data_IF_206851847505
#
_entry.id   IF_206851847505
#
_cell.length_a   1.000
_cell.length_b   1.000
_cell.length_c   1.000
_cell.angle_alpha   90.00
_cell.angle_beta   90.00
_cell.angle_gamma   90.00
#
_symmetry.space_group_name_H-M   'P 1'
#
loop_
_entity.id
_entity.type
_entity.pdbx_description
1 polymer ?
2 non-polymer ?
3 water ?
#
# COMPACT_ATOMS: atom_id res chain seq x y z
N UNK A 6 -18.92 19.79 -11.34
CA UNK A 6 -18.77 21.11 -10.70
C UNK A 6 -17.86 20.79 -9.55
N UNK A 7 -16.71 21.44 -9.57
CA UNK A 7 -15.77 21.36 -8.48
C UNK A 7 -16.48 21.75 -7.17
N UNK A 8 -17.32 22.81 -7.23
CA UNK A 8 -17.95 23.35 -6.05
C UNK A 8 -18.93 22.36 -5.44
N UNK A 9 -19.55 21.56 -6.30
CA UNK A 9 -20.53 20.61 -5.84
C UNK A 9 -19.84 19.49 -5.09
N UNK A 10 -18.65 19.08 -5.60
CA UNK A 10 -17.85 18.06 -4.94
C UNK A 10 -17.30 18.55 -3.61
N UNK A 11 -16.77 19.80 -3.59
CA UNK A 11 -16.35 20.42 -2.33
C UNK A 11 -17.46 20.36 -1.31
N UNK A 12 -18.69 20.51 -1.77
CA UNK A 12 -19.84 20.51 -0.87
C UNK A 12 -20.16 19.09 -0.38
N UNK A 13 -20.13 18.14 -1.30
CA UNK A 13 -20.28 16.73 -0.96
C UNK A 13 -19.31 16.29 0.13
N UNK A 14 -18.04 16.63 -0.09
CA UNK A 14 -16.97 16.37 0.87
C UNK A 14 -17.20 17.04 2.21
N UNK A 15 -17.73 18.27 2.23
CA UNK A 15 -17.88 18.89 3.54
C UNK A 15 -18.84 18.05 4.40
N UNK A 16 -19.74 17.30 3.76
CA UNK A 16 -20.75 16.55 4.51
C UNK A 16 -20.13 15.34 5.19
N UNK A 17 -18.89 14.98 4.84
CA UNK A 17 -18.34 13.77 5.42
C UNK A 17 -17.11 14.03 6.29
N UNK A 18 -16.58 15.26 6.26
CA UNK A 18 -15.33 15.54 6.96
C UNK A 18 -15.59 16.26 8.27
N UNK A 19 -14.53 16.23 9.10
CA UNK A 19 -14.46 16.87 10.40
C UNK A 19 -14.55 18.35 10.07
N UNK A 20 -15.32 19.15 10.83
CA UNK A 20 -15.36 20.61 10.63
C UNK A 20 -14.09 21.28 11.12
N UNK A 21 -13.59 22.24 10.31
CA UNK A 21 -12.61 23.19 10.80
C UNK A 21 -11.37 23.25 9.93
N UNK A 22 -10.27 23.68 10.58
CA UNK A 22 -9.04 23.91 9.86
C UNK A 22 -7.89 23.49 10.76
N UNK A 23 -7.16 22.39 10.41
CA UNK A 23 -6.04 21.94 11.23
C UNK A 23 -4.88 22.93 11.33
N UNK A 24 -4.81 23.93 10.44
CA UNK A 24 -3.73 24.89 10.52
C UNK A 24 -3.87 25.72 11.80
N UNK A 25 -5.01 25.54 12.47
CA UNK A 25 -5.25 26.18 13.73
C UNK A 25 -4.48 25.51 14.87
N UNK A 26 -4.13 24.21 14.83
CA UNK A 26 -3.31 23.62 15.89
C UNK A 26 -1.96 23.09 15.39
N UNK A 27 -1.62 23.25 14.08
CA UNK A 27 -0.40 22.69 13.49
C UNK A 27 0.47 23.83 13.01
N UNK A 28 1.78 23.50 12.94
CA UNK A 28 2.89 24.42 12.78
C UNK A 28 3.95 23.80 11.88
N UNK A 29 4.60 24.60 11.04
CA UNK A 29 5.83 24.14 10.38
C UNK A 29 5.60 22.94 9.48
N UNK A 30 4.69 23.06 8.51
CA UNK A 30 4.52 22.07 7.45
C UNK A 30 5.79 21.89 6.62
N UNK A 31 6.21 20.66 6.39
CA UNK A 31 7.38 20.40 5.55
C UNK A 31 7.00 19.26 4.61
N UNK A 32 7.14 19.44 3.29
CA UNK A 32 6.87 18.34 2.33
C UNK A 32 7.86 17.19 2.51
N UNK A 33 7.32 15.95 2.64
CA UNK A 33 8.20 14.78 2.73
C UNK A 33 8.02 13.82 1.54
N UNK A 34 6.92 13.92 0.77
CA UNK A 34 6.70 13.01 -0.35
C UNK A 34 5.53 13.40 -1.27
N UNK A 35 5.35 12.64 -2.37
CA UNK A 35 4.21 12.76 -3.27
C UNK A 35 3.75 11.40 -3.79
N UNK A 36 2.43 11.23 -3.77
CA UNK A 36 1.79 10.12 -4.46
C UNK A 36 1.10 10.64 -5.72
N UNK A 37 0.15 9.82 -6.20
CA UNK A 37 -0.63 10.08 -7.40
C UNK A 37 -1.92 10.82 -7.06
N UNK A 38 -2.43 10.69 -5.80
CA UNK A 38 -3.57 11.47 -5.33
C UNK A 38 -3.14 12.86 -4.80
N UNK A 39 -1.91 13.01 -4.25
CA UNK A 39 -1.50 14.27 -3.62
C UNK A 39 -0.05 14.25 -3.14
N UNK A 40 0.25 15.05 -2.11
CA UNK A 40 1.57 15.19 -1.48
C UNK A 40 1.45 14.84 0.01
N UNK A 41 2.57 14.70 0.75
CA UNK A 41 2.56 14.45 2.18
C UNK A 41 3.52 15.43 2.90
N UNK A 42 3.00 16.28 3.79
CA UNK A 42 3.78 17.22 4.58
C UNK A 42 3.91 16.62 5.98
N UNK A 43 4.93 17.00 6.74
CA UNK A 43 4.77 16.77 8.17
C UNK A 43 4.51 18.11 8.81
N UNK A 44 3.82 18.11 9.96
CA UNK A 44 3.59 19.30 10.77
C UNK A 44 3.85 18.94 12.21
N UNK A 45 3.83 19.95 13.07
CA UNK A 45 4.09 19.79 14.49
C UNK A 45 2.84 20.26 15.23
N UNK A 46 2.25 19.39 16.05
CA UNK A 46 1.19 19.89 16.91
C UNK A 46 1.72 21.02 17.79
N UNK A 47 1.07 22.20 17.74
CA UNK A 47 1.64 23.37 18.39
C UNK A 47 1.78 23.29 19.91
N UNK A 48 0.85 22.62 20.63
CA UNK A 48 0.82 22.65 22.08
C UNK A 48 1.75 21.58 22.68
N UNK A 49 1.96 20.47 21.96
CA UNK A 49 2.51 19.24 22.51
C UNK A 49 3.87 18.91 21.92
N UNK A 50 4.07 19.25 20.65
CA UNK A 50 5.35 19.03 19.99
C UNK A 50 5.44 17.69 19.27
N UNK A 51 4.40 16.83 19.40
CA UNK A 51 4.22 15.63 18.62
C UNK A 51 4.26 16.02 17.15
N UNK A 52 4.65 15.04 16.31
CA UNK A 52 4.57 15.19 14.87
C UNK A 52 3.42 14.37 14.30
N UNK A 53 2.89 14.89 13.19
CA UNK A 53 1.83 14.26 12.44
C UNK A 53 2.23 14.43 10.99
N UNK A 54 1.59 13.65 10.12
CA UNK A 54 1.68 13.82 8.68
C UNK A 54 0.30 14.26 8.23
N UNK A 55 0.25 15.01 7.12
CA UNK A 55 -0.98 15.53 6.57
C UNK A 55 -0.94 15.20 5.09
N UNK A 56 -1.95 14.47 4.64
CA UNK A 56 -2.00 14.11 3.22
C UNK A 56 -2.82 15.17 2.54
N UNK A 57 -2.30 15.77 1.47
CA UNK A 57 -3.03 16.84 0.81
C UNK A 57 -3.39 16.45 -0.61
N UNK A 58 -4.69 16.30 -0.87
CA UNK A 58 -5.16 15.91 -2.17
C UNK A 58 -5.96 17.06 -2.74
N UNK A 59 -5.54 17.59 -3.92
CA UNK A 59 -6.32 18.63 -4.57
C UNK A 59 -7.46 17.92 -5.26
N UNK A 60 -8.65 18.53 -5.21
CA UNK A 60 -9.92 17.95 -5.64
C UNK A 60 -10.05 18.04 -7.16
N UNK A 61 -9.12 18.81 -7.77
CA UNK A 61 -9.15 19.17 -9.18
C UNK A 61 -8.12 18.37 -9.97
N UNK A 62 -7.41 17.45 -9.33
CA UNK A 62 -6.24 16.85 -9.94
C UNK A 62 -6.26 15.34 -9.67
N UNK A 63 -7.46 14.76 -9.81
CA UNK A 63 -7.71 13.34 -9.54
C UNK A 63 -8.10 12.67 -10.85
N UNK A 64 -7.83 11.37 -10.99
CA UNK A 64 -8.23 10.59 -12.16
C UNK A 64 -9.76 10.38 -12.11
N UNK A 65 -10.21 9.86 -10.93
CA UNK A 65 -11.60 9.82 -10.50
C UNK A 65 -11.71 10.35 -9.07
N UNK A 66 -12.35 11.51 -8.93
CA UNK A 66 -12.30 12.19 -7.66
C UNK A 66 -13.23 11.51 -6.66
N UNK A 67 -14.17 10.65 -7.10
CA UNK A 67 -15.08 9.99 -6.18
C UNK A 67 -14.33 8.99 -5.29
N UNK A 68 -13.12 8.58 -5.69
CA UNK A 68 -12.31 7.67 -4.89
C UNK A 68 -11.81 8.37 -3.60
N UNK A 69 -11.77 9.71 -3.57
CA UNK A 69 -11.38 10.47 -2.37
C UNK A 69 -12.21 10.12 -1.16
N UNK A 70 -13.41 9.59 -1.39
CA UNK A 70 -14.28 9.12 -0.32
C UNK A 70 -13.68 7.92 0.39
N UNK A 71 -12.73 7.24 -0.25
CA UNK A 71 -12.17 6.02 0.33
C UNK A 71 -11.38 6.35 1.59
N UNK A 72 -10.69 7.48 1.56
CA UNK A 72 -9.97 7.97 2.73
C UNK A 72 -10.88 7.96 3.95
N UNK A 73 -12.17 8.38 3.81
CA UNK A 73 -12.96 8.56 5.03
C UNK A 73 -13.67 7.27 5.38
N UNK A 74 -14.17 6.49 4.41
CA UNK A 74 -14.58 5.10 4.68
C UNK A 74 -13.53 4.32 5.52
N UNK A 75 -12.27 4.33 5.12
CA UNK A 75 -11.26 3.62 5.88
C UNK A 75 -11.02 4.28 7.24
N UNK A 76 -10.99 5.61 7.31
CA UNK A 76 -10.72 6.25 8.59
C UNK A 76 -11.82 5.92 9.60
N UNK A 77 -13.09 5.92 9.12
CA UNK A 77 -14.26 5.65 9.94
C UNK A 77 -14.33 4.19 10.41
N UNK A 78 -13.95 3.22 9.58
CA UNK A 78 -14.52 1.90 9.79
C UNK A 78 -13.46 0.80 9.91
N UNK A 79 -12.27 0.95 9.29
CA UNK A 79 -11.34 -0.17 9.14
C UNK A 79 -9.96 0.15 9.75
N UNK A 80 -9.96 0.73 10.95
CA UNK A 80 -8.73 0.99 11.66
C UNK A 80 -8.33 -0.31 12.36
N UNK A 81 -7.00 -0.54 12.49
CA UNK A 81 -6.36 -1.80 12.85
C UNK A 81 -4.85 -1.56 13.07
N UNK A 82 -4.16 -2.41 13.85
CA UNK A 82 -2.78 -2.15 14.28
C UNK A 82 -1.78 -2.15 13.13
N UNK A 83 -2.01 -3.01 12.11
CA UNK A 83 -1.21 -3.05 10.89
C UNK A 83 -1.77 -2.11 9.80
N UNK A 84 -2.56 -1.12 10.19
CA UNK A 84 -2.95 -0.07 9.26
C UNK A 84 -2.61 1.29 9.84
N UNK A 85 -2.16 2.23 9.00
CA UNK A 85 -1.81 3.58 9.47
C UNK A 85 -3.01 4.15 10.26
N UNK A 86 -2.77 4.84 11.37
CA UNK A 86 -3.86 5.49 12.10
C UNK A 86 -4.13 6.83 11.47
N UNK A 87 -5.36 7.07 11.03
CA UNK A 87 -5.74 8.31 10.41
C UNK A 87 -6.63 9.04 11.42
N UNK A 88 -6.30 10.28 11.81
CA UNK A 88 -6.93 10.87 12.97
C UNK A 88 -8.16 11.69 12.61
N UNK A 89 -8.02 12.59 11.63
CA UNK A 89 -9.09 13.51 11.27
C UNK A 89 -8.95 13.85 9.79
N UNK A 90 -10.04 14.39 9.21
CA UNK A 90 -10.07 14.76 7.82
C UNK A 90 -10.80 16.08 7.73
N UNK A 91 -10.25 16.98 6.87
CA UNK A 91 -10.82 18.29 6.65
C UNK A 91 -10.87 18.66 5.16
N UNK A 92 -11.83 19.55 4.84
CA UNK A 92 -11.78 20.26 3.59
C UNK A 92 -11.17 21.60 3.90
N UNK A 93 -10.07 21.89 3.20
CA UNK A 93 -9.31 23.11 3.38
C UNK A 93 -9.17 23.74 2.00
N UNK A 94 -9.81 24.90 1.81
CA UNK A 94 -9.71 25.51 0.52
C UNK A 94 -10.18 24.47 -0.46
N UNK A 95 -9.42 24.23 -1.55
CA UNK A 95 -9.86 23.33 -2.61
C UNK A 95 -9.19 21.97 -2.48
N UNK A 96 -8.77 21.61 -1.25
CA UNK A 96 -8.00 20.40 -1.02
C UNK A 96 -8.66 19.59 0.08
N UNK A 97 -8.59 18.26 0.00
CA UNK A 97 -8.84 17.40 1.15
C UNK A 97 -7.53 17.14 1.88
N UNK A 98 -7.59 17.19 3.24
CA UNK A 98 -6.46 17.07 4.14
C UNK A 98 -6.75 15.94 5.09
N UNK A 99 -5.92 14.91 5.06
CA UNK A 99 -6.01 13.90 6.09
C UNK A 99 -4.80 13.92 7.03
N UNK A 100 -5.12 14.24 8.29
CA UNK A 100 -4.14 14.21 9.34
C UNK A 100 -4.02 12.79 9.85
N UNK A 101 -2.79 12.32 9.89
CA UNK A 101 -2.55 10.94 10.26
C UNK A 101 -1.24 10.86 11.04
N UNK A 102 -0.99 9.66 11.50
CA UNK A 102 0.23 9.27 12.15
C UNK A 102 1.43 9.50 11.23
N UNK A 103 2.55 9.97 11.78
CA UNK A 103 3.78 10.00 10.99
C UNK A 103 4.58 8.72 11.21
N UNK A 104 4.71 7.94 10.15
CA UNK A 104 5.46 6.69 10.14
C UNK A 104 6.93 6.97 9.81
N UNK A 105 7.72 7.12 10.86
CA UNK A 105 8.96 7.88 10.75
C UNK A 105 10.11 7.05 10.19
N UNK A 106 9.94 5.71 10.11
CA UNK A 106 10.91 4.85 9.45
C UNK A 106 10.69 4.81 7.94
N UNK A 107 9.67 5.53 7.47
CA UNK A 107 9.55 5.95 6.09
C UNK A 107 8.90 4.87 5.24
N UNK A 108 9.12 4.91 3.92
CA UNK A 108 8.53 3.95 2.99
C UNK A 108 9.52 2.83 2.64
N UNK A 109 8.97 1.64 2.33
CA UNK A 109 9.79 0.47 2.03
C UNK A 109 10.51 0.60 0.67
N UNK A 110 9.98 1.45 -0.23
CA UNK A 110 10.59 1.80 -1.51
C UNK A 110 12.03 2.26 -1.35
N UNK A 111 12.28 3.05 -0.28
CA UNK A 111 13.60 3.59 -0.03
C UNK A 111 14.54 2.46 0.37
N UNK A 112 14.02 1.49 1.10
CA UNK A 112 14.82 0.34 1.51
C UNK A 112 15.18 -0.52 0.31
N UNK A 113 14.27 -0.73 -0.65
CA UNK A 113 14.50 -1.78 -1.62
C UNK A 113 15.46 -1.28 -2.69
N UNK A 114 15.42 0.05 -2.85
CA UNK A 114 16.12 0.80 -3.88
C UNK A 114 17.61 0.83 -3.56
N UNK A 115 17.98 0.85 -2.27
CA UNK A 115 19.34 1.12 -1.85
C UNK A 115 19.97 -0.02 -1.05
N UNK A 116 19.21 -1.06 -0.74
CA UNK A 116 19.59 -2.10 0.23
C UNK A 116 19.38 -3.48 -0.41
N UNK A 117 19.95 -4.52 0.25
CA UNK A 117 19.67 -5.94 -0.04
C UNK A 117 19.01 -6.55 1.20
N UNK A 118 17.69 -6.83 1.11
CA UNK A 118 17.00 -7.37 2.27
C UNK A 118 17.32 -8.85 2.31
N UNK A 119 17.42 -9.40 3.53
CA UNK A 119 17.56 -10.82 3.80
C UNK A 119 16.19 -11.44 4.12
N UNK A 120 16.13 -12.75 4.38
CA UNK A 120 14.86 -13.45 4.29
C UNK A 120 14.07 -13.30 5.57
N UNK A 121 14.76 -13.26 6.70
CA UNK A 121 14.17 -12.88 7.98
C UNK A 121 13.40 -11.56 7.89
N UNK A 122 14.02 -10.51 7.30
CA UNK A 122 13.44 -9.18 7.08
C UNK A 122 12.31 -9.22 6.04
N UNK A 123 12.51 -9.91 4.91
CA UNK A 123 11.46 -10.09 3.92
C UNK A 123 10.26 -10.79 4.55
N UNK A 124 10.50 -11.65 5.53
CA UNK A 124 9.43 -12.53 5.93
C UNK A 124 8.55 -11.75 6.89
N UNK A 125 9.18 -10.91 7.72
CA UNK A 125 8.51 -9.97 8.62
C UNK A 125 7.60 -8.98 7.85
N UNK A 126 8.06 -8.54 6.68
CA UNK A 126 7.25 -7.59 5.94
C UNK A 126 6.02 -8.33 5.46
N UNK A 127 6.26 -9.41 4.71
CA UNK A 127 5.19 -10.27 4.27
C UNK A 127 4.20 -10.70 5.36
N UNK A 128 4.63 -11.00 6.57
CA UNK A 128 3.74 -11.45 7.63
C UNK A 128 2.76 -10.35 7.97
N UNK A 129 3.26 -9.12 7.99
CA UNK A 129 2.54 -8.00 8.62
C UNK A 129 1.56 -7.42 7.60
N UNK A 130 1.93 -7.50 6.32
CA UNK A 130 1.02 -7.15 5.25
C UNK A 130 -0.12 -8.15 5.21
N UNK A 131 0.19 -9.43 5.47
CA UNK A 131 -0.79 -10.50 5.34
C UNK A 131 -1.68 -10.46 6.58
N UNK A 132 -1.16 -10.20 7.77
CA UNK A 132 -2.06 -9.89 8.89
C UNK A 132 -3.13 -8.86 8.50
N UNK A 133 -2.74 -7.67 8.02
CA UNK A 133 -3.63 -6.63 7.52
C UNK A 133 -4.60 -7.17 6.47
N UNK A 134 -4.06 -7.85 5.45
CA UNK A 134 -4.89 -8.15 4.28
C UNK A 134 -5.97 -9.19 4.60
N UNK A 135 -5.65 -10.16 5.44
CA UNK A 135 -6.63 -11.17 5.79
C UNK A 135 -7.78 -10.47 6.49
N UNK A 136 -7.43 -9.52 7.35
CA UNK A 136 -8.46 -8.92 8.16
C UNK A 136 -9.36 -8.09 7.27
N UNK A 137 -8.76 -7.25 6.41
CA UNK A 137 -9.52 -6.48 5.44
C UNK A 137 -10.32 -7.35 4.48
N UNK A 138 -9.65 -8.33 3.83
CA UNK A 138 -10.31 -9.17 2.85
C UNK A 138 -11.54 -9.82 3.47
N UNK A 139 -11.47 -10.32 4.73
CA UNK A 139 -12.63 -10.91 5.42
C UNK A 139 -13.82 -9.94 5.52
N UNK A 140 -13.56 -8.62 5.59
CA UNK A 140 -14.58 -7.60 5.42
C UNK A 140 -14.85 -7.19 3.96
N UNK A 141 -14.29 -7.85 2.95
CA UNK A 141 -14.57 -7.52 1.56
C UNK A 141 -13.90 -6.22 1.09
N UNK A 142 -12.76 -5.85 1.71
CA UNK A 142 -12.10 -4.64 1.28
C UNK A 142 -10.83 -5.04 0.54
N UNK A 143 -10.72 -4.56 -0.70
CA UNK A 143 -9.56 -4.81 -1.56
C UNK A 143 -8.80 -3.50 -1.69
N UNK A 144 -7.49 -3.58 -1.49
CA UNK A 144 -6.63 -2.42 -1.43
C UNK A 144 -6.32 -1.90 -2.86
N UNK A 145 -5.91 -2.80 -3.76
CA UNK A 145 -5.76 -2.51 -5.18
C UNK A 145 -4.53 -1.66 -5.55
N UNK A 146 -3.67 -1.25 -4.62
CA UNK A 146 -2.40 -0.65 -5.02
C UNK A 146 -1.31 -1.06 -4.03
N UNK A 147 -1.12 -2.37 -3.89
CA UNK A 147 -0.07 -2.91 -3.02
C UNK A 147 1.28 -2.76 -3.69
N UNK A 148 2.23 -2.15 -2.98
CA UNK A 148 3.56 -1.95 -3.55
C UNK A 148 4.41 -1.32 -2.46
N UNK A 149 5.72 -1.34 -2.62
CA UNK A 149 6.68 -0.89 -1.62
C UNK A 149 6.33 0.50 -1.14
N UNK A 150 5.87 1.33 -2.07
CA UNK A 150 5.49 2.71 -1.82
C UNK A 150 4.34 2.82 -0.82
N UNK A 151 3.47 1.78 -0.81
CA UNK A 151 2.30 1.66 0.05
C UNK A 151 2.61 1.09 1.43
N UNK A 152 3.84 0.75 1.75
CA UNK A 152 4.15 0.10 3.03
C UNK A 152 5.02 1.06 3.84
N UNK A 153 4.56 1.42 5.03
CA UNK A 153 5.27 2.39 5.87
C UNK A 153 5.83 1.76 7.15
N UNK A 154 6.93 2.30 7.67
CA UNK A 154 7.56 1.73 8.83
C UNK A 154 7.64 2.78 9.90
N UNK A 155 7.53 2.35 11.16
CA UNK A 155 7.76 3.19 12.32
C UNK A 155 9.23 3.13 12.68
N UNK A 156 9.67 4.08 13.51
CA UNK A 156 11.07 4.15 13.89
C UNK A 156 11.53 2.80 14.42
N UNK A 157 10.66 2.08 15.18
CA UNK A 157 11.00 0.82 15.84
C UNK A 157 10.70 -0.39 14.96
N UNK A 158 10.22 -0.15 13.72
CA UNK A 158 10.39 -1.10 12.64
C UNK A 158 9.14 -1.92 12.37
N UNK A 159 7.98 -1.37 12.79
CA UNK A 159 6.67 -2.00 12.65
C UNK A 159 6.03 -1.57 11.34
N UNK A 160 5.44 -2.53 10.62
CA UNK A 160 4.98 -2.39 9.24
C UNK A 160 3.47 -2.13 9.20
N UNK A 161 3.10 -1.05 8.54
CA UNK A 161 1.71 -0.71 8.37
C UNK A 161 1.41 -0.42 6.90
N UNK A 162 0.20 -0.77 6.46
CA UNK A 162 -0.28 -0.44 5.12
C UNK A 162 -0.79 0.99 5.08
N UNK A 163 -0.65 1.59 3.88
CA UNK A 163 -1.04 2.95 3.58
C UNK A 163 -1.72 3.02 2.22
N UNK A 164 -2.03 4.25 1.77
CA UNK A 164 -2.46 4.58 0.40
C UNK A 164 -3.70 3.74 0.03
N UNK A 165 -4.81 4.01 0.78
CA UNK A 165 -6.05 3.31 0.53
C UNK A 165 -6.90 4.08 -0.47
N UNK A 166 -6.29 5.01 -1.19
CA UNK A 166 -7.07 5.82 -2.11
C UNK A 166 -7.76 5.01 -3.21
N UNK A 167 -7.34 3.79 -3.53
CA UNK A 167 -7.94 3.19 -4.71
C UNK A 167 -8.74 1.97 -4.29
N UNK A 168 -8.90 1.78 -3.00
CA UNK A 168 -9.50 0.55 -2.53
C UNK A 168 -11.00 0.53 -2.91
N UNK A 169 -11.59 -0.67 -2.89
CA UNK A 169 -13.00 -0.88 -3.20
C UNK A 169 -13.48 -2.03 -2.32
N UNK A 170 -14.78 -2.26 -2.35
CA UNK A 170 -15.42 -3.14 -1.39
C UNK A 170 -16.25 -4.12 -2.19
N UNK A 171 -16.24 -5.40 -1.81
CA UNK A 171 -17.05 -6.46 -2.41
C UNK A 171 -17.95 -7.07 -1.34
N UNK A 172 -18.92 -7.90 -1.75
CA UNK A 172 -19.90 -8.47 -0.83
C UNK A 172 -20.82 -9.35 -1.65
N UNK A 173 -21.67 -10.16 -1.01
CA UNK A 173 -22.76 -10.88 -1.67
C UNK A 173 -23.51 -10.04 -2.73
N UNK A 174 -23.81 -8.73 -2.47
CA UNK A 174 -24.62 -7.92 -3.38
C UNK A 174 -23.79 -7.45 -4.58
N UNK A 175 -22.47 -7.29 -4.35
CA UNK A 175 -21.48 -6.81 -5.31
C UNK A 175 -20.26 -7.72 -5.18
N UNK A 176 -20.22 -8.92 -5.80
CA UNK A 176 -19.23 -9.90 -5.34
C UNK A 176 -17.82 -9.72 -5.92
N UNK A 177 -17.71 -8.98 -7.05
CA UNK A 177 -16.48 -8.80 -7.80
C UNK A 177 -16.42 -7.32 -8.21
N UNK A 178 -15.19 -6.80 -8.38
CA UNK A 178 -15.01 -5.47 -8.99
C UNK A 178 -14.57 -5.58 -10.45
N UNK A 179 -14.74 -4.50 -11.22
CA UNK A 179 -14.46 -4.49 -12.65
C UNK A 179 -13.44 -3.42 -13.10
N UNK A 180 -13.03 -2.48 -12.22
CA UNK A 180 -12.31 -1.26 -12.59
C UNK A 180 -10.85 -1.51 -12.86
N UNK A 181 -10.22 -0.61 -13.63
CA UNK A 181 -8.81 -0.76 -13.99
C UNK A 181 -7.96 0.16 -13.15
N UNK A 182 -7.42 -0.39 -12.06
CA UNK A 182 -6.95 0.43 -10.96
C UNK A 182 -5.63 -0.16 -10.48
N UNK A 183 -4.64 0.73 -10.39
CA UNK A 183 -3.44 0.46 -9.62
C UNK A 183 -2.24 1.06 -10.32
N UNK A 184 -1.08 0.44 -10.10
CA UNK A 184 0.17 0.88 -10.70
C UNK A 184 0.59 -0.27 -11.62
N UNK A 185 0.81 -0.02 -12.95
CA UNK A 185 0.85 -1.09 -13.96
C UNK A 185 1.66 -2.32 -13.60
N UNK A 186 2.85 -2.12 -13.04
CA UNK A 186 3.84 -3.18 -12.85
C UNK A 186 3.35 -4.21 -11.83
N UNK A 187 2.50 -3.75 -10.89
CA UNK A 187 1.98 -4.56 -9.80
C UNK A 187 0.59 -5.13 -10.08
N UNK A 188 0.03 -4.84 -11.24
CA UNK A 188 -1.31 -5.28 -11.58
C UNK A 188 -1.36 -6.77 -11.87
N UNK A 189 -2.35 -7.41 -11.23
CA UNK A 189 -2.67 -8.82 -11.49
C UNK A 189 -3.18 -9.00 -12.91
N UNK A 190 -2.90 -10.13 -13.60
CA UNK A 190 -3.27 -10.25 -15.01
C UNK A 190 -4.80 -10.30 -15.23
N UNK A 191 -5.57 -10.93 -14.32
CA UNK A 191 -7.03 -10.96 -14.47
C UNK A 191 -7.54 -9.52 -14.58
N UNK A 192 -7.01 -8.62 -13.73
CA UNK A 192 -7.33 -7.19 -13.73
C UNK A 192 -7.02 -6.52 -15.08
N UNK A 193 -5.81 -6.74 -15.60
CA UNK A 193 -5.39 -6.22 -16.91
C UNK A 193 -6.28 -6.77 -18.05
N UNK A 194 -6.71 -8.06 -17.94
CA UNK A 194 -7.58 -8.70 -18.93
C UNK A 194 -9.01 -8.16 -18.87
N UNK A 195 -9.30 -7.27 -17.91
CA UNK A 195 -10.64 -6.81 -17.58
C UNK A 195 -11.57 -7.97 -17.15
N UNK A 196 -11.03 -9.02 -16.52
CA UNK A 196 -11.92 -9.93 -15.81
C UNK A 196 -12.45 -9.21 -14.56
N UNK A 197 -13.62 -9.63 -14.05
CA UNK A 197 -14.13 -9.09 -12.79
C UNK A 197 -13.29 -9.84 -11.78
N UNK A 198 -12.97 -9.18 -10.64
CA UNK A 198 -11.96 -9.75 -9.77
C UNK A 198 -12.34 -9.61 -8.31
N UNK A 199 -11.46 -10.15 -7.44
CA UNK A 199 -11.66 -10.05 -6.02
C UNK A 199 -10.39 -9.73 -5.25
N UNK A 200 -10.28 -10.14 -3.99
CA UNK A 200 -9.07 -9.86 -3.20
C UNK A 200 -7.79 -10.61 -3.60
N UNK A 201 -7.92 -11.66 -4.42
CA UNK A 201 -6.83 -12.40 -5.04
C UNK A 201 -5.83 -11.48 -5.74
N UNK A 202 -6.29 -10.28 -6.05
CA UNK A 202 -5.53 -9.33 -6.85
C UNK A 202 -4.45 -8.66 -5.98
N UNK A 203 -4.69 -8.65 -4.68
CA UNK A 203 -3.73 -8.11 -3.73
C UNK A 203 -2.64 -9.13 -3.48
N UNK A 204 -2.97 -10.40 -3.65
CA UNK A 204 -2.02 -11.44 -3.37
C UNK A 204 -0.97 -11.43 -4.48
N UNK A 205 -1.41 -11.35 -5.73
CA UNK A 205 -0.50 -11.16 -6.85
C UNK A 205 0.44 -9.96 -6.63
N UNK A 206 -0.10 -8.79 -6.25
CA UNK A 206 0.71 -7.58 -6.18
C UNK A 206 1.74 -7.76 -5.06
N UNK A 207 1.36 -8.38 -3.95
CA UNK A 207 2.30 -8.70 -2.87
C UNK A 207 3.46 -9.51 -3.44
N UNK A 208 3.19 -10.54 -4.25
CA UNK A 208 4.26 -11.26 -4.93
C UNK A 208 5.21 -10.29 -5.61
N UNK A 209 4.64 -9.31 -6.33
CA UNK A 209 5.48 -8.45 -7.12
C UNK A 209 6.36 -7.65 -6.15
N UNK A 210 5.78 -7.36 -5.00
CA UNK A 210 6.56 -6.65 -4.00
C UNK A 210 7.65 -7.57 -3.44
N UNK A 211 7.39 -8.87 -3.35
CA UNK A 211 8.42 -9.77 -2.89
C UNK A 211 9.58 -9.59 -3.84
N UNK A 212 9.32 -9.74 -5.15
CA UNK A 212 10.33 -9.55 -6.18
C UNK A 212 10.99 -8.17 -6.08
N UNK A 213 10.25 -7.06 -5.90
CA UNK A 213 10.93 -5.83 -5.51
C UNK A 213 12.02 -6.10 -4.46
N UNK A 214 11.66 -6.70 -3.32
CA UNK A 214 12.58 -6.89 -2.19
C UNK A 214 13.76 -7.80 -2.57
N UNK A 215 13.53 -8.79 -3.41
CA UNK A 215 14.61 -9.66 -3.87
C UNK A 215 15.42 -8.99 -4.99
N UNK A 216 14.80 -8.56 -6.11
CA UNK A 216 15.54 -8.04 -7.26
C UNK A 216 15.82 -6.53 -7.24
N UNK A 217 15.14 -5.75 -6.38
CA UNK A 217 15.29 -4.31 -6.35
C UNK A 217 14.27 -3.57 -7.22
N UNK A 218 13.77 -4.17 -8.30
CA UNK A 218 12.67 -3.58 -9.05
C UNK A 218 11.66 -4.67 -9.48
N UNK A 219 10.43 -4.28 -9.91
CA UNK A 219 9.46 -5.24 -10.40
C UNK A 219 9.77 -5.70 -11.81
N UNK A 220 9.21 -6.84 -12.25
CA UNK A 220 9.35 -7.26 -13.63
C UNK A 220 8.97 -6.17 -14.61
N UNK A 221 9.74 -6.14 -15.72
CA UNK A 221 9.45 -5.38 -16.92
C UNK A 221 9.44 -3.90 -16.59
N UNK A 222 10.21 -3.45 -15.60
CA UNK A 222 10.20 -2.05 -15.13
C UNK A 222 10.77 -1.05 -16.15
N UNK A 223 11.49 -1.57 -17.17
CA UNK A 223 12.12 -0.76 -18.19
C UNK A 223 11.19 -0.45 -19.35
N UNK A 224 10.15 -1.25 -19.57
CA UNK A 224 9.20 -0.93 -20.63
C UNK A 224 8.33 0.22 -20.13
N UNK A 225 7.81 1.10 -21.03
CA UNK A 225 6.65 1.95 -20.72
C UNK A 225 5.48 1.18 -20.08
N UNK A 226 4.58 1.88 -19.33
CA UNK A 226 3.54 1.20 -18.55
C UNK A 226 2.68 0.29 -19.44
N UNK A 227 2.17 0.81 -20.57
CA UNK A 227 1.22 0.13 -21.46
C UNK A 227 1.77 -1.19 -22.03
N UNK A 228 3.04 -1.15 -22.44
CA UNK A 228 3.60 -2.33 -23.06
C UNK A 228 3.75 -3.43 -22.00
N UNK A 229 4.17 -3.07 -20.77
CA UNK A 229 4.47 -4.06 -19.73
C UNK A 229 3.22 -4.81 -19.27
N UNK A 230 2.09 -4.10 -19.28
CA UNK A 230 0.81 -4.70 -18.99
C UNK A 230 0.49 -5.75 -20.06
N UNK A 231 0.62 -5.40 -21.34
CA UNK A 231 0.44 -6.38 -22.38
C UNK A 231 1.25 -7.63 -22.04
N UNK A 232 2.54 -7.44 -21.75
CA UNK A 232 3.45 -8.47 -21.30
C UNK A 232 2.93 -9.27 -20.11
N UNK A 233 2.38 -8.63 -19.06
CA UNK A 233 1.92 -9.40 -17.91
C UNK A 233 0.80 -10.33 -18.33
N UNK A 234 -0.17 -9.78 -19.08
CA UNK A 234 -1.38 -10.46 -19.54
C UNK A 234 -1.05 -11.72 -20.34
N UNK A 235 -0.10 -11.61 -21.28
CA UNK A 235 0.23 -12.67 -22.23
C UNK A 235 1.14 -13.72 -21.61
N UNK A 236 2.37 -13.32 -21.21
CA UNK A 236 3.43 -14.23 -20.80
C UNK A 236 3.12 -14.88 -19.44
N UNK A 237 3.93 -15.88 -19.10
CA UNK A 237 3.72 -16.64 -17.88
C UNK A 237 4.20 -15.85 -16.68
N UNK A 238 3.90 -16.32 -15.44
CA UNK A 238 4.37 -15.68 -14.22
C UNK A 238 5.83 -15.28 -14.40
N UNK A 239 6.17 -14.05 -13.96
CA UNK A 239 7.53 -13.54 -14.10
C UNK A 239 8.47 -14.27 -13.16
N UNK A 240 9.74 -14.33 -13.55
CA UNK A 240 10.77 -15.04 -12.81
C UNK A 240 11.65 -14.02 -12.08
N UNK A 241 12.16 -14.44 -10.93
CA UNK A 241 13.20 -13.68 -10.26
C UNK A 241 14.42 -13.61 -11.19
N UNK A 242 14.88 -12.38 -11.48
CA UNK A 242 16.19 -12.07 -12.08
C UNK A 242 17.26 -12.94 -11.39
N UNK A 243 17.10 -13.16 -10.08
CA UNK A 243 18.10 -13.71 -9.18
C UNK A 243 17.59 -14.99 -8.50
N UNK A 244 17.12 -15.96 -9.28
CA UNK A 244 16.50 -17.17 -8.73
C UNK A 244 17.44 -17.89 -7.77
N UNK A 245 18.73 -17.82 -8.04
CA UNK A 245 19.69 -18.63 -7.33
C UNK A 245 19.96 -18.18 -5.89
N UNK A 246 19.28 -17.12 -5.48
CA UNK A 246 19.70 -16.30 -4.35
C UNK A 246 18.65 -16.42 -3.25
N UNK A 247 17.71 -17.35 -3.47
CA UNK A 247 16.56 -17.44 -2.60
C UNK A 247 16.43 -18.87 -2.15
N UNK A 248 16.07 -19.05 -0.87
CA UNK A 248 15.91 -20.38 -0.33
C UNK A 248 14.76 -21.06 -1.06
N UNK A 249 14.70 -22.41 -1.10
CA UNK A 249 13.56 -23.09 -1.74
C UNK A 249 12.23 -22.82 -1.04
N UNK A 250 12.30 -22.62 0.29
CA UNK A 250 11.17 -22.26 1.13
C UNK A 250 10.50 -20.93 0.76
N UNK A 251 11.27 -19.95 0.26
CA UNK A 251 10.72 -18.69 -0.21
C UNK A 251 10.27 -18.81 -1.66
N UNK A 252 11.00 -19.56 -2.49
CA UNK A 252 10.47 -19.91 -3.81
C UNK A 252 9.11 -20.62 -3.73
N UNK A 253 8.99 -21.58 -2.80
CA UNK A 253 7.73 -22.23 -2.44
C UNK A 253 6.59 -21.26 -2.12
N UNK A 254 6.94 -20.16 -1.43
CA UNK A 254 6.02 -19.10 -1.04
C UNK A 254 5.66 -18.27 -2.28
N UNK A 255 6.65 -17.70 -2.93
CA UNK A 255 6.32 -16.85 -4.06
C UNK A 255 5.44 -17.61 -5.06
N UNK A 256 5.74 -18.91 -5.24
CA UNK A 256 4.97 -19.76 -6.13
C UNK A 256 3.48 -19.80 -5.79
N UNK A 257 3.11 -19.60 -4.52
CA UNK A 257 1.71 -19.59 -4.12
C UNK A 257 1.06 -18.22 -4.39
N UNK A 258 1.87 -17.20 -4.76
CA UNK A 258 1.39 -15.84 -4.91
C UNK A 258 1.25 -15.53 -6.39
N UNK A 259 2.27 -15.83 -7.19
CA UNK A 259 2.27 -15.43 -8.60
C UNK A 259 1.64 -16.55 -9.47
N UNK A 260 0.43 -17.01 -9.10
CA UNK A 260 -0.42 -17.89 -9.91
C UNK A 260 -1.33 -17.06 -10.83
N UNK A 261 -1.42 -17.37 -12.16
CA UNK A 261 -2.19 -16.53 -13.11
C UNK A 261 -3.71 -16.66 -12.96
N UNK A 262 -4.12 -17.91 -12.67
CA UNK A 262 -5.49 -18.26 -12.38
C UNK A 262 -5.79 -17.87 -10.94
N UNK A 263 -6.70 -16.87 -10.74
CA UNK A 263 -7.06 -16.37 -9.42
C UNK A 263 -7.63 -17.39 -8.43
N UNK A 264 -8.26 -18.43 -8.99
CA UNK A 264 -8.93 -19.46 -8.21
C UNK A 264 -7.95 -20.36 -7.46
N UNK A 265 -6.74 -20.52 -8.03
CA UNK A 265 -5.71 -21.44 -7.55
C UNK A 265 -4.64 -20.67 -6.79
N UNK A 266 -4.75 -19.32 -6.77
CA UNK A 266 -3.88 -18.47 -5.95
C UNK A 266 -4.21 -18.74 -4.48
N UNK A 267 -3.21 -18.49 -3.60
CA UNK A 267 -3.40 -18.60 -2.16
C UNK A 267 -4.18 -17.40 -1.62
N UNK A 268 -4.77 -17.56 -0.42
CA UNK A 268 -5.48 -16.50 0.25
C UNK A 268 -4.64 -15.99 1.41
N UNK A 269 -5.00 -14.81 1.93
CA UNK A 269 -4.13 -14.16 2.88
C UNK A 269 -4.05 -15.07 4.09
N UNK A 270 -5.23 -15.58 4.47
CA UNK A 270 -5.40 -16.50 5.59
C UNK A 270 -4.64 -17.82 5.39
N UNK A 271 -4.59 -18.40 4.17
CA UNK A 271 -3.89 -19.68 4.00
C UNK A 271 -2.40 -19.42 4.11
N UNK A 272 -1.95 -18.38 3.38
CA UNK A 272 -0.56 -17.96 3.35
C UNK A 272 -0.05 -17.64 4.76
N UNK A 273 -0.92 -17.30 5.71
CA UNK A 273 -0.39 -17.07 7.05
C UNK A 273 0.24 -18.35 7.64
N UNK A 274 -0.25 -19.54 7.26
CA UNK A 274 0.30 -20.77 7.81
C UNK A 274 1.47 -21.31 6.98
N UNK A 275 1.77 -20.72 5.81
CA UNK A 275 2.92 -21.15 5.03
C UNK A 275 4.23 -21.04 5.82
N UNK A 276 5.18 -22.02 5.65
CA UNK A 276 6.40 -22.11 6.46
C UNK A 276 7.46 -21.02 6.28
N UNK A 277 7.43 -20.31 5.14
CA UNK A 277 8.39 -19.22 4.91
C UNK A 277 8.24 -18.15 5.97
N UNK A 278 7.02 -17.96 6.50
CA UNK A 278 6.77 -16.94 7.51
C UNK A 278 7.26 -17.33 8.90
N UNK A 279 7.66 -18.59 9.11
CA UNK A 279 8.17 -18.93 10.42
C UNK A 279 9.53 -18.23 10.64
N UNK A 280 10.26 -17.92 9.53
CA UNK A 280 11.52 -17.17 9.53
C UNK A 280 11.37 -15.69 9.86
N UNK A 281 10.16 -15.14 9.84
CA UNK A 281 9.95 -13.73 10.12
C UNK A 281 10.70 -13.33 11.38
N UNK A 282 11.47 -12.24 11.31
CA UNK A 282 12.07 -11.69 12.51
C UNK A 282 11.10 -10.77 13.22
N UNK A 283 11.51 -10.22 14.39
CA UNK A 283 10.76 -9.12 14.98
C UNK A 283 10.86 -7.85 14.14
N UNK A 284 10.04 -6.82 14.46
CA UNK A 284 10.23 -5.47 13.96
C UNK A 284 11.67 -4.93 13.93
N UNK A 285 12.43 -5.22 15.00
CA UNK A 285 13.76 -4.67 15.19
C UNK A 285 14.71 -5.06 14.08
N UNK A 286 14.43 -6.17 13.39
CA UNK A 286 15.30 -6.71 12.33
C UNK A 286 15.31 -5.83 11.08
N UNK A 287 14.28 -4.97 10.96
CA UNK A 287 14.04 -4.07 9.82
C UNK A 287 14.73 -2.71 10.06
N UNK A 288 14.84 -2.29 11.33
CA UNK A 288 15.41 -1.00 11.73
C UNK A 288 16.76 -0.72 11.04
N UNK A 289 17.75 -1.66 11.01
CA UNK A 289 19.04 -1.43 10.31
C UNK A 289 18.98 -0.96 8.84
N UNK A 290 17.94 -1.39 8.12
CA UNK A 290 17.79 -1.06 6.72
C UNK A 290 17.44 0.43 6.47
N UNK A 291 16.93 1.18 7.49
CA UNK A 291 16.35 2.51 7.31
C UNK A 291 17.45 3.51 7.02
N UNK A 292 17.18 4.64 6.36
CA UNK A 292 18.28 5.48 5.89
C UNK A 292 19.06 6.03 7.11
N UNK A 293 18.38 6.25 8.26
CA UNK A 293 19.00 6.91 9.41
C UNK A 293 19.94 5.98 10.23
N UNK A 294 19.93 4.69 9.83
CA UNK A 294 20.73 3.69 10.52
C UNK A 294 21.67 3.00 9.52
N UNK A 295 21.22 2.86 8.26
CA UNK A 295 21.98 2.23 7.20
C UNK A 295 23.46 2.59 7.31
N UNK A 296 23.84 3.79 6.86
CA UNK A 296 25.19 4.29 7.07
C UNK A 296 25.14 5.08 8.39
N UNK A 297 25.96 4.66 9.38
CA UNK A 297 25.97 5.31 10.70
C UNK A 297 27.18 4.83 11.51
X LIG B 1 7.72 9.16 2.51
X LIG B 1 6.47 8.78 5.11
X LIG B 1 5.85 8.65 6.32
X LIG B 1 4.45 8.72 6.37
X LIG B 1 2.33 8.74 7.14
X LIG B 1 3.74 8.91 5.19
X LIG B 1 8.43 8.89 1.27
X LIG B 1 6.38 9.07 2.57
X LIG B 1 5.71 9.03 1.54
X LIG B 1 5.76 8.93 3.92
X LIG B 1 3.62 8.63 7.48
X LIG B 1 2.12 8.97 5.51
X LIG B 1 4.37 9.00 3.98
X LIG B 1 8.17 9.40 3.21
X LIG B 1 7.41 8.71 5.06
X LIG B 1 6.35 8.53 7.10
X LIG B 1 1.60 8.72 7.72
X LIG B 1 8.24 7.97 0.98
X LIG B 1 9.39 8.99 1.42
X LIG B 1 8.14 9.52 0.57
X LIG B 1 3.88 9.13 3.19
#
# INVERSE_FOLDING_TARGET
>A
GPLGSSHEQFRAALQAVVDPGDPRSYLDNFIKIGEGSTGIVCIATVRSSGKLVAVKKMDLRKQQRRELLFNEVVIMRDYQHENVVEMYNSYLVGDELWVVMEFLEGGALTDIVTHTRMNEEQIAAVCLAVLQALSVLHAQGVIHRDIKSDSILLTHDGRVKLSDFGFCAQVSKEVPRRKSLVGTPYWMAPELISRLPYGPEVDIWSLGIMVIEMVDGEPPYFNEPPLKAMKMIRDNLPPRLKNLHKVSPSLKGFLDRLLVRDPAQRATAAELLKHPFLAKAGPPASIVPLMRQNRTR
>B hetero
1 M56 N1 C4 C5 C6 C7 C8 C1 C2 O1 C3 N2 S1 C9 H4 H5 H6 H7 H2 H3 H1 H8
#
